data_IF_579315726092
#
_entry.id   IF_579315726092
#
_cell.length_a   1.000
_cell.length_b   1.000
_cell.length_c   1.000
_cell.angle_alpha   90.00
_cell.angle_beta   90.00
_cell.angle_gamma   90.00
#
_symmetry.space_group_name_H-M   'P 1'
#
loop_
_entity.id
_entity.type
_entity.pdbx_description
1 polymer ?
#
# COMPACT_ATOMS: atom_id res chain seq x y z
N UNK A 1 13.93 36.83 3.13
CA UNK A 1 13.57 35.89 2.47
C UNK A 1 13.23 34.70 3.39
N UNK A 2 12.15 34.38 3.36
CA UNK A 2 11.87 33.11 3.78
C UNK A 2 12.99 31.35 2.95
N UNK A 3 13.68 31.02 3.78
CA UNK A 3 14.73 29.95 2.99
C UNK A 3 14.00 29.22 2.35
N UNK A 4 13.86 28.92 1.10
CA UNK A 4 13.57 27.38 0.48
C UNK A 4 14.10 26.43 0.69
N UNK A 5 13.86 25.12 0.29
CA UNK A 5 14.15 23.74 0.85
C UNK A 5 13.68 22.94 -0.26
N UNK A 6 14.59 21.85 -0.61
CA UNK A 6 14.09 21.04 -1.94
C UNK A 6 14.32 19.60 -0.83
N UNK A 7 13.45 18.76 -0.93
CA UNK A 7 13.28 17.86 -0.71
C UNK A 7 13.40 16.43 -1.99
N UNK A 8 14.37 15.70 -1.89
CA UNK A 8 14.37 14.09 -2.41
C UNK A 8 14.22 13.23 -2.64
N UNK A 9 12.85 13.00 -3.14
CA UNK A 9 11.80 11.69 -2.71
C UNK A 9 12.07 10.61 -3.72
N UNK A 10 12.27 9.37 -3.04
CA UNK A 10 12.63 7.99 -3.57
C UNK A 10 11.89 7.01 -3.12
N UNK A 11 10.10 6.85 -4.07
CA UNK A 11 9.75 5.69 -3.77
C UNK A 11 10.11 4.34 -4.38
N UNK A 12 9.67 3.20 -3.81
CA UNK A 12 10.30 1.73 -4.07
C UNK A 12 9.01 1.48 -5.48
N UNK A 13 9.53 0.30 -6.11
CA UNK A 13 8.80 1.01 -7.27
C UNK A 13 7.32 -0.38 -7.20
N UNK A 14 6.30 0.81 -7.40
CA UNK A 14 4.83 -0.15 -7.63
C UNK A 14 3.98 0.68 -6.71
N UNK A 15 2.52 0.62 -7.53
CA UNK A 15 1.99 1.85 -7.55
C UNK A 15 1.57 2.25 -6.34
N UNK A 16 1.34 0.73 -5.21
CA UNK A 16 1.07 0.67 -3.95
C UNK A 16 2.11 1.80 -2.99
N UNK A 17 3.12 2.34 -3.38
CA UNK A 17 4.57 2.68 -3.00
C UNK A 17 4.11 4.33 -3.12
N UNK A 18 3.99 4.43 -4.53
CA UNK A 18 4.28 5.22 -5.67
C UNK A 18 3.29 6.42 -5.29
N UNK A 19 1.63 6.30 -5.38
CA UNK A 19 0.84 7.01 -5.34
C UNK A 19 0.82 7.62 -3.98
N UNK A 20 0.61 6.83 -2.66
CA UNK A 20 0.64 7.55 -1.52
C UNK A 20 1.80 8.55 -1.35
N UNK A 21 2.94 8.26 -1.71
CA UNK A 21 4.19 9.41 -1.69
C UNK A 21 4.18 10.51 -2.39
N UNK A 22 3.57 10.11 -3.52
CA UNK A 22 2.88 11.17 -4.38
C UNK A 22 1.63 12.24 -3.89
N UNK A 23 0.52 11.32 -3.10
CA UNK A 23 0.03 12.05 -1.89
C UNK A 23 0.40 12.98 -0.97
N UNK A 24 1.60 12.89 -0.08
CA UNK A 24 2.33 13.06 0.26
C UNK A 24 3.01 14.67 -0.04
N UNK A 25 3.40 14.17 -0.83
CA UNK A 25 4.63 15.69 -2.12
C UNK A 25 3.41 16.30 -2.38
N UNK A 26 1.93 16.44 -2.86
CA UNK A 26 0.95 17.31 -2.89
C UNK A 26 0.60 17.73 -1.54
N UNK A 27 0.79 17.13 -0.54
CA UNK A 27 0.20 18.25 1.19
C UNK A 27 1.09 18.86 1.28
N UNK A 28 2.74 18.67 1.15
CA UNK A 28 3.71 19.08 1.95
C UNK A 28 3.72 20.61 0.78
N UNK A 29 3.58 19.93 0.10
CA UNK A 29 3.77 21.56 -1.16
C UNK A 29 2.54 22.28 -0.91
N UNK A 30 1.63 22.15 -1.05
CA UNK A 30 0.26 22.61 -0.77
C UNK A 30 0.39 23.88 0.68
N UNK A 31 0.92 23.23 1.34
CA UNK A 31 1.07 23.07 3.16
C UNK A 31 2.13 24.35 3.08
N UNK A 32 2.91 23.93 2.42
CA UNK A 32 4.31 25.31 2.65
C UNK A 32 5.23 25.80 1.44
N UNK A 33 4.79 26.72 0.64
CA UNK A 33 5.76 27.89 -0.40
C UNK A 33 7.34 27.78 -0.17
N UNK A 34 7.61 27.46 0.95
CA UNK A 34 8.88 27.32 0.98
C UNK A 34 9.44 25.65 0.18
N UNK A 35 8.96 25.08 0.41
CA UNK A 35 9.29 23.32 0.03
C UNK A 35 9.06 23.65 -1.80
N UNK A 36 10.25 22.52 -2.57
CA UNK A 36 9.99 22.17 -3.89
C UNK A 36 10.69 20.12 -3.66
N UNK A 37 9.74 19.98 -4.44
CA UNK A 37 9.86 18.21 -4.30
C UNK A 37 10.53 17.47 -5.66
N UNK A 38 11.89 17.05 -5.75
CA UNK A 38 12.35 16.51 -6.95
C UNK A 38 12.03 15.09 -6.71
N UNK A 39 11.14 13.81 -7.50
CA UNK A 39 11.13 12.69 -7.20
C UNK A 39 12.31 11.98 -8.11
N UNK A 40 12.66 10.71 -7.56
CA UNK A 40 13.87 10.04 -8.41
C UNK A 40 12.99 8.33 -8.70
N UNK A 41 12.61 8.18 -9.84
CA UNK A 41 11.88 7.21 -10.39
C UNK A 41 13.43 5.82 -10.54
N UNK A 42 13.24 4.81 -10.07
CA UNK A 42 13.66 4.11 -9.96
C UNK A 42 13.44 2.79 -11.54
N UNK A 43 14.09 2.72 -12.55
CA UNK A 43 13.05 2.64 -13.93
C UNK A 43 12.89 0.81 -13.42
N UNK A 44 12.63 -0.10 -13.84
CA UNK A 44 12.89 -1.64 -13.74
C UNK A 44 11.79 -2.22 -15.19
N UNK A 45 12.27 -3.33 -16.16
CA UNK A 45 12.06 -3.43 -17.02
C UNK A 45 10.74 -4.63 -16.45
N UNK A 46 10.89 -5.11 -15.64
CA UNK A 46 9.51 -6.29 -14.66
C UNK A 46 8.73 -5.41 -14.34
N UNK A 47 8.62 -4.23 -13.72
CA UNK A 47 7.41 -3.81 -13.49
C UNK A 47 6.37 -2.67 -14.28
N UNK A 48 5.23 -2.47 -14.00
CA UNK A 48 4.10 -1.58 -14.82
C UNK A 48 4.74 0.05 -14.84
N UNK A 49 5.21 0.19 -16.52
CA UNK A 49 5.08 1.84 -16.43
C UNK A 49 3.84 2.70 -15.76
N UNK A 50 4.89 3.63 -15.04
CA UNK A 50 4.16 5.07 -14.22
C UNK A 50 4.13 5.90 -14.58
N UNK A 51 5.18 6.05 -16.30
CA UNK A 51 5.59 7.26 -17.20
C UNK A 51 4.16 8.42 -16.81
N UNK A 52 3.18 7.39 -17.65
CA UNK A 52 1.74 8.55 -17.55
C UNK A 52 1.31 9.33 -16.45
N UNK A 53 1.06 8.27 -15.39
CA UNK A 53 0.85 9.02 -14.27
C UNK A 53 1.70 10.28 -13.81
N UNK A 54 3.11 9.77 -13.43
CA UNK A 54 4.34 11.05 -13.06
C UNK A 54 4.32 11.91 -14.30
N UNK A 55 4.03 12.19 -15.57
CA UNK A 55 3.87 13.10 -16.70
C UNK A 55 2.40 13.96 -16.04
N UNK A 56 1.31 13.52 -16.05
CA UNK A 56 0.56 13.74 -15.74
C UNK A 56 0.14 14.76 -14.37
N UNK A 57 0.97 14.08 -13.60
CA UNK A 57 1.09 15.07 -12.18
C UNK A 57 2.33 15.91 -12.36
N UNK A 58 3.66 15.78 -12.75
CA UNK A 58 4.57 17.01 -13.12
C UNK A 58 3.83 18.34 -13.83
N UNK A 59 2.84 17.96 -15.08
CA UNK A 59 2.27 19.19 -15.72
C UNK A 59 0.81 19.89 -14.89
N UNK A 60 0.87 18.62 -13.80
CA UNK A 60 -0.33 19.90 -12.87
C UNK A 60 -0.26 20.39 -11.30
N UNK A 61 1.09 19.56 -10.56
CA UNK A 61 1.59 20.24 -9.50
C UNK A 61 2.76 20.74 -9.65
N UNK A 62 2.59 22.42 -9.42
CA UNK A 62 3.63 23.15 -9.24
C UNK A 62 5.16 22.71 -8.20
N UNK A 63 5.95 23.21 -8.46
CA UNK A 63 7.05 22.53 -7.55
C UNK A 63 7.66 21.11 -7.45
N UNK A 64 6.89 20.62 -7.98
CA UNK A 64 6.97 18.89 -8.21
C UNK A 64 7.85 18.57 -9.81
N UNK A 65 8.85 17.98 -9.77
CA UNK A 65 9.79 17.72 -10.56
C UNK A 65 9.84 16.04 -10.74
N UNK A 66 9.95 15.32 -11.90
CA UNK A 66 10.31 14.03 -11.90
C UNK A 66 11.81 13.27 -12.42
N UNK A 67 12.28 12.60 -11.93
CA UNK A 67 13.52 12.48 -13.03
C UNK A 67 13.35 10.97 -12.43
N UNK A 68 13.70 10.24 -14.16
CA UNK A 68 13.52 8.93 -14.14
C UNK A 68 15.34 8.90 -14.61
N UNK A 69 15.35 7.67 -13.23
CA UNK A 69 17.00 7.17 -13.19
C UNK A 69 17.36 6.42 -14.66
N UNK A 70 18.22 6.32 -15.12
CA UNK A 70 19.17 4.89 -16.39
C UNK A 70 18.43 3.28 -15.56
N UNK A 71 17.90 2.58 -16.48
CA UNK A 71 17.81 1.41 -16.38
C UNK A 71 19.13 0.51 -15.73
N UNK A 72 18.91 0.06 -14.43
CA UNK A 72 20.38 -1.07 -14.36
C UNK A 72 19.64 -2.43 -14.30
N UNK A 73 20.47 -3.25 -15.18
CA UNK A 73 19.95 -5.10 -14.88
C UNK A 73 20.44 -5.19 -13.10
N UNK A 74 19.57 -5.71 -12.64
CA UNK A 74 19.89 -6.27 -11.45
C UNK A 74 20.67 -7.24 -11.44
N UNK A 75 21.53 -7.98 -10.77
CA UNK A 75 22.72 -8.76 -10.50
C UNK A 75 22.42 -10.03 -11.47
N UNK A 76 22.92 -11.16 -12.02
CA UNK A 76 22.60 -12.26 -11.94
C UNK A 76 21.62 -13.05 -11.24
N UNK A 77 22.31 -13.32 -9.97
CA UNK A 77 22.08 -13.56 -8.50
C UNK A 77 20.77 -13.40 -8.10
N UNK A 78 20.20 -12.23 -8.91
CA UNK A 78 18.82 -11.98 -8.43
C UNK A 78 17.68 -12.97 -9.43
N UNK A 79 18.21 -13.32 -10.08
CA UNK A 79 17.11 -14.36 -11.18
C UNK A 79 16.66 -15.51 -10.27
N UNK A 80 16.89 -15.84 -8.99
CA UNK A 80 16.31 -16.86 -8.22
C UNK A 80 15.63 -16.09 -6.83
N UNK A 81 15.06 -15.09 -7.26
CA UNK A 81 14.17 -13.95 -6.09
C UNK A 81 13.05 -14.27 -6.31
N UNK A 82 12.30 -15.54 -5.94
CA UNK A 82 10.58 -15.53 -6.18
C UNK A 82 9.90 -14.82 -5.62
N UNK A 83 11.01 -13.83 -4.04
CA UNK A 83 9.79 -13.09 -3.24
C UNK A 83 10.36 -11.54 -3.85
N UNK A 84 9.23 -10.66 -4.00
CA UNK A 84 9.53 -9.70 -4.86
C UNK A 84 10.19 -8.38 -4.02
N UNK A 85 9.90 -8.57 -2.56
CA UNK A 85 10.29 -7.67 -1.50
C UNK A 85 12.23 -7.29 -1.63
N UNK A 86 12.82 -8.23 -1.96
CA UNK A 86 14.13 -9.03 -1.47
C UNK A 86 14.97 -8.23 -2.93
N UNK A 87 13.90 -8.54 -3.90
CA UNK A 87 14.26 -7.80 -5.70
C UNK A 87 14.29 -6.07 -5.42
N UNK A 88 13.26 -5.54 -4.91
CA UNK A 88 13.08 -3.84 -4.72
C UNK A 88 13.92 -3.36 -4.09
N UNK A 89 14.76 -4.34 -3.01
CA UNK A 89 15.83 -3.84 -2.12
C UNK A 89 16.91 -3.79 -2.60
N UNK A 90 17.34 -5.18 -3.87
CA UNK A 90 18.43 -5.32 -4.40
C UNK A 90 18.86 -4.28 -5.44
N UNK A 91 17.59 -3.51 -6.23
CA UNK A 91 17.27 -2.82 -7.25
C UNK A 91 17.82 -1.78 -6.55
N UNK A 92 17.24 -1.14 -5.16
CA UNK A 92 17.36 0.10 -4.86
C UNK A 92 18.81 -0.12 -4.28
N UNK A 93 19.39 -0.79 -3.96
CA UNK A 93 21.11 -0.86 -3.88
C UNK A 93 21.95 -0.63 -5.02
N UNK A 94 21.81 -1.55 -6.03
CA UNK A 94 22.18 -1.13 -7.11
C UNK A 94 22.01 0.08 -7.84
N UNK A 95 21.04 0.37 -7.52
CA UNK A 95 20.98 2.31 -7.92
C UNK A 95 21.36 3.11 -7.25
N UNK A 96 22.01 2.67 -5.85
CA UNK A 96 23.17 4.03 -4.89
C UNK A 96 23.88 4.89 -5.77
N UNK A 97 24.86 4.39 -6.78
CA UNK A 97 25.63 5.26 -7.12
C UNK A 97 24.98 6.34 -7.76
N UNK A 98 24.00 6.34 -8.72
CA UNK A 98 23.17 6.25 -9.52
C UNK A 98 22.24 7.70 -8.92
N UNK A 99 21.91 7.02 -7.95
CA UNK A 99 21.13 8.33 -6.78
C UNK A 99 22.21 9.02 -6.07
N UNK A 100 22.73 8.54 -6.04
CA UNK A 100 24.20 9.88 -5.67
C UNK A 100 24.53 10.96 -6.34
N UNK A 101 25.00 10.17 -7.32
CA UNK A 101 26.04 11.09 -8.66
C UNK A 101 24.18 12.05 -9.05
N UNK A 102 22.83 11.94 -8.98
CA UNK A 102 22.02 12.88 -10.07
C UNK A 102 21.71 13.61 -8.54
N UNK A 103 21.70 13.45 -7.34
CA UNK A 103 21.67 14.13 -6.33
C UNK A 103 22.89 15.25 -6.46
N UNK A 104 23.95 14.63 -6.11
CA UNK A 104 25.54 15.56 -6.79
C UNK A 104 25.24 16.49 -7.34
N UNK A 105 24.91 16.37 -8.57
CA UNK A 105 24.81 17.30 -10.20
C UNK A 105 24.16 17.99 -9.96
N UNK A 106 22.21 17.77 -9.48
CA UNK A 106 21.18 19.19 -8.97
C UNK A 106 21.96 19.72 -7.87
N UNK A 107 22.56 19.55 -6.98
CA UNK A 107 22.52 20.20 -5.94
C UNK A 107 23.82 20.90 -5.60
N UNK A 108 24.90 20.12 -6.15
CA UNK A 108 26.41 20.69 -5.52
C UNK A 108 26.93 20.95 -6.78
N UNK A 109 26.72 20.95 -8.01
CA UNK A 109 27.31 21.60 -9.46
C UNK A 109 27.39 22.60 -9.74
N UNK A 110 26.20 23.70 -9.16
CA UNK A 110 26.54 25.15 -9.63
C UNK A 110 25.79 25.41 -8.28
N UNK A 111 26.60 26.60 -7.71
CA UNK A 111 26.73 27.23 -6.63
C UNK A 111 25.92 28.42 -6.05
N UNK A 112 24.82 28.63 -7.59
CA UNK A 112 23.82 29.69 -7.18
C UNK A 112 22.08 28.91 -6.62
N UNK A 113 22.24 27.59 -6.37
CA UNK A 113 20.85 27.00 -6.40
C UNK A 113 19.93 27.68 -5.18
N UNK A 114 18.83 28.70 -5.81
CA UNK A 114 18.05 29.40 -4.88
C UNK A 114 17.16 28.62 -3.74
N UNK A 115 17.27 27.25 -3.83
CA UNK A 115 16.78 25.96 -2.97
C UNK A 115 17.64 24.64 -2.60
N UNK A 116 18.18 24.86 -1.50
CA UNK A 116 19.37 24.06 -1.09
C UNK A 116 18.24 22.65 -0.87
N UNK A 117 19.58 21.49 -0.90
CA UNK A 117 19.39 20.36 -0.48
C UNK A 117 18.80 20.21 0.95
N UNK A 118 17.56 19.64 0.89
CA UNK A 118 17.18 19.74 2.81
C UNK A 118 16.85 18.24 3.31
N UNK A 119 17.22 17.25 2.31
CA UNK A 119 17.09 15.98 2.64
C UNK A 119 16.37 14.96 1.79
N UNK A 120 16.31 13.72 2.16
CA UNK A 120 16.01 12.14 1.87
C UNK A 120 14.59 12.16 2.44
N UNK A 121 13.32 12.03 1.31
CA UNK A 121 12.21 10.85 1.67
C UNK A 121 12.34 10.06 1.11
N UNK A 122 11.96 8.63 1.98
CA UNK A 122 12.97 7.45 1.17
C UNK A 122 11.80 6.74 1.30
N UNK A 123 11.23 5.23 0.31
CA UNK A 123 10.51 4.36 0.67
C UNK A 123 10.77 3.40 2.10
N UNK A 124 9.92 2.81 2.54
CA UNK A 124 10.67 1.66 3.31
C UNK A 124 11.49 0.71 2.80
N UNK A 125 11.64 0.24 1.65
CA UNK A 125 12.44 -0.56 1.04
C UNK A 125 14.12 -0.07 0.89
N UNK A 126 13.62 1.28 1.00
CA UNK A 126 14.64 2.45 0.27
C UNK A 126 15.72 2.48 1.06
N UNK A 127 15.77 2.29 2.39
CA UNK A 127 16.64 2.64 3.59
C UNK A 127 18.16 2.41 3.19
N UNK A 128 18.74 1.59 2.14
CA UNK A 128 20.31 1.83 1.97
C UNK A 128 20.64 3.14 1.47
N UNK A 129 19.66 3.79 0.87
CA UNK A 129 19.57 5.15 0.75
C UNK A 129 20.11 5.97 1.69
N UNK A 130 20.14 6.27 2.56
CA UNK A 130 20.76 6.71 4.17
C UNK A 130 21.68 7.14 4.32
N UNK A 131 22.44 5.90 4.02
CA UNK A 131 24.17 5.86 3.45
C UNK A 131 24.31 7.48 2.84
N UNK A 132 23.92 7.61 1.19
CA UNK A 132 23.70 8.47 0.40
C UNK A 132 23.12 9.82 0.81
N UNK A 133 22.08 9.81 1.61
CA UNK A 133 21.92 11.44 2.64
C UNK A 133 23.16 11.80 3.61
N UNK A 134 23.54 10.70 4.27
CA UNK A 134 25.21 10.42 5.21
C UNK A 134 25.89 11.35 4.88
N UNK A 135 26.67 10.79 3.32
CA UNK A 135 27.69 11.03 2.84
C UNK A 135 27.15 12.47 2.01
N UNK A 136 26.21 13.08 2.14
CA UNK A 136 25.86 14.33 1.27
C UNK A 136 25.52 15.13 2.83
N UNK A 137 25.94 15.08 3.68
CA UNK A 137 25.57 15.57 4.96
C UNK A 137 23.33 15.92 5.23
N UNK A 138 23.03 15.21 4.98
CA UNK A 138 21.54 15.27 4.52
C UNK A 138 20.85 14.33 5.35
N UNK A 139 19.56 15.10 6.16
CA UNK A 139 18.38 13.65 6.64
C UNK A 139 17.71 13.61 5.58
N UNK A 140 17.95 11.83 6.26
CA UNK A 140 16.71 11.21 5.55
C UNK A 140 15.88 10.57 6.58
N UNK A 141 14.31 10.91 5.77
CA UNK A 141 13.20 10.62 6.58
C UNK A 141 12.51 9.09 5.80
N UNK A 142 11.89 8.66 6.43
CA UNK A 142 11.51 7.37 6.07
C UNK A 142 9.57 7.48 5.68
N UNK A 143 9.07 7.11 4.52
CA UNK A 143 8.10 7.39 4.05
C UNK A 143 7.41 6.03 4.34
N UNK A 144 6.39 5.55 4.86
CA UNK A 144 6.26 3.84 5.87
C UNK A 144 4.77 4.13 4.84
N UNK A 145 4.61 3.29 4.24
CA UNK A 145 3.36 3.10 3.53
C UNK A 145 2.27 2.20 3.52
N UNK A 146 2.50 1.62 4.88
CA UNK A 146 1.82 0.58 5.53
C UNK A 146 1.26 0.96 7.16
N UNK A 147 0.68 0.27 7.97
CA UNK A 147 0.18 -0.03 9.12
C UNK A 147 1.09 0.82 10.12
N UNK A 148 0.73 0.53 11.45
CA UNK A 148 1.62 1.50 12.62
C UNK A 148 1.94 -0.12 13.37
N UNK A 149 0.92 -0.94 13.25
CA UNK A 149 0.86 -2.70 13.52
C UNK A 149 2.52 -3.11 12.50
N UNK A 150 2.54 -2.97 11.47
CA UNK A 150 3.26 -3.15 10.47
C UNK A 150 4.66 -2.60 10.81
N UNK A 151 4.93 -1.69 11.05
CA UNK A 151 6.18 -0.32 11.85
C UNK A 151 6.32 -1.02 12.72
N UNK A 152 5.64 -1.12 13.80
CA UNK A 152 5.91 -1.54 15.18
C UNK A 152 6.38 -3.19 14.84
N UNK A 153 6.39 -3.90 14.06
CA UNK A 153 7.09 -5.64 13.77
C UNK A 153 8.28 -5.14 13.08
N UNK A 154 8.04 -4.20 12.25
CA UNK A 154 9.38 -4.03 11.50
C UNK A 154 10.86 -3.53 12.48
N UNK A 155 10.07 -2.58 13.36
CA UNK A 155 11.00 -2.11 14.33
C UNK A 155 11.54 -3.25 15.52
N UNK A 156 11.02 -4.04 15.80
CA UNK A 156 10.89 -5.02 17.20
C UNK A 156 11.54 -6.61 15.98
N UNK A 157 11.77 -6.55 14.58
CA UNK A 157 12.22 -7.75 14.02
C UNK A 157 13.63 -7.82 14.05
N UNK A 158 14.54 -7.11 14.14
CA UNK A 158 15.96 -7.28 14.39
C UNK A 158 16.03 -8.07 15.85
N UNK A 159 15.45 -7.45 16.62
CA UNK A 159 15.32 -7.93 18.46
C UNK A 159 14.89 -9.19 18.17
N UNK A 160 13.92 -9.98 17.51
CA UNK A 160 13.31 -10.92 17.44
C UNK A 160 13.93 -12.13 16.75
N UNK A 161 15.24 -11.26 15.84
CA UNK A 161 15.97 -11.92 15.19
C UNK A 161 17.14 -13.08 15.75
N UNK A 162 17.36 -11.76 16.98
CA UNK A 162 18.43 -12.62 17.83
C UNK A 162 17.63 -13.32 18.86
N UNK A 163 16.64 -13.15 19.26
CA UNK A 163 15.82 -13.96 20.39
C UNK A 163 16.02 -15.49 19.75
N UNK A 164 15.08 -15.75 18.35
CA UNK A 164 15.00 -17.05 17.89
C UNK A 164 16.26 -17.66 17.35
N UNK A 165 16.46 -18.75 17.50
CA UNK A 165 17.64 -19.48 16.49
C UNK A 165 17.13 -20.30 15.58
N UNK A 166 15.48 -20.20 15.44
CA UNK A 166 14.97 -21.64 14.75
C UNK A 166 14.47 -20.48 13.58
N UNK A 167 13.30 -21.45 12.55
CA UNK A 167 12.50 -20.92 11.28
C UNK A 167 11.21 -20.51 12.47
N UNK A 168 10.57 -19.32 12.41
CA UNK A 168 9.40 -18.98 13.28
C UNK A 168 8.75 -19.99 13.03
N UNK A 169 7.98 -20.49 12.00
CA UNK A 169 6.91 -21.80 11.75
C UNK A 169 7.43 -22.92 12.62
N UNK A 170 8.69 -22.85 13.07
CA UNK A 170 9.15 -24.06 14.37
C UNK A 170 9.16 -23.70 15.35
N UNK A 171 9.07 -22.24 15.95
CA UNK A 171 9.34 -21.96 17.07
C UNK A 171 8.73 -21.93 18.17
N UNK A 172 6.85 -20.88 17.28
CA UNK A 172 6.08 -20.06 18.33
C UNK A 172 4.66 -20.30 17.16
N UNK A 173 3.51 -20.24 17.82
CA UNK A 173 1.89 -20.31 16.93
C UNK A 173 1.84 -18.63 17.31
N UNK A 174 2.06 -17.67 18.29
CA UNK A 174 1.87 -16.57 18.47
C UNK A 174 3.23 -15.80 18.41
N UNK A 175 3.50 -14.31 18.63
CA UNK A 175 4.47 -13.44 18.63
C UNK A 175 3.33 -12.36 19.68
N UNK A 176 4.52 -11.88 20.85
CA UNK A 176 4.29 -10.63 21.57
C UNK A 176 4.99 -9.69 20.78
N UNK A 177 4.54 -9.18 20.34
CA UNK A 177 4.94 -7.26 19.28
C UNK A 177 4.48 -6.35 20.42
N UNK A 178 4.97 -5.35 20.77
CA UNK A 178 5.31 -4.21 21.72
C UNK A 178 3.87 -3.35 21.15
N UNK A 179 3.54 -3.28 20.11
CA UNK A 179 2.60 -1.98 19.29
C UNK A 179 1.26 -3.08 19.09
N UNK A 180 1.03 -4.34 19.59
CA UNK A 180 -0.34 -4.68 19.58
C UNK A 180 -1.07 -5.09 20.84
N UNK A 181 -2.39 -5.08 20.76
CA UNK A 181 -2.85 -4.87 22.25
C UNK A 181 -2.61 -7.00 22.50
N UNK A 182 -2.85 -7.85 21.64
CA UNK A 182 -3.12 -8.62 21.69
C UNK A 182 -1.93 -9.67 20.76
N UNK A 183 -1.70 -11.09 21.40
CA UNK A 183 -0.67 -11.80 20.70
C UNK A 183 -0.96 -11.77 19.13
N UNK A 184 0.07 -11.70 18.28
CA UNK A 184 0.15 -11.54 16.91
C UNK A 184 0.13 -13.08 16.40
N UNK A 185 -0.58 -13.94 16.11
CA UNK A 185 -0.80 -15.17 15.34
C UNK A 185 0.32 -15.11 13.70
N UNK A 186 1.51 -16.23 14.09
CA UNK A 186 2.20 -16.50 13.16
C UNK A 186 1.55 -16.77 11.74
N UNK A 187 0.60 -17.22 11.58
CA UNK A 187 -0.14 -17.28 10.32
C UNK A 187 -0.36 -15.89 9.75
N UNK A 188 -0.61 -14.72 10.35
CA UNK A 188 -0.92 -13.63 10.00
C UNK A 188 0.28 -12.69 9.57
N UNK A 189 1.77 -13.61 9.95
CA UNK A 189 2.97 -12.57 9.13
C UNK A 189 3.05 -12.69 8.03
N UNK A 190 4.02 -11.50 7.13
CA UNK A 190 4.64 -11.70 6.13
C UNK A 190 5.35 -12.80 5.91
N UNK A 191 5.27 -14.07 4.45
CA UNK A 191 5.40 -15.05 4.16
C UNK A 191 6.88 -14.98 4.69
N UNK A 192 8.07 -13.96 4.12
CA UNK A 192 9.35 -14.00 4.24
C UNK A 192 9.80 -14.34 5.65
N UNK A 193 8.65 -13.75 6.70
CA UNK A 193 9.67 -14.24 8.45
C UNK A 193 8.74 -15.43 8.62
N UNK A 194 8.39 -16.63 7.95
CA UNK A 194 7.96 -17.58 8.17
C UNK A 194 9.97 -18.15 8.50
N UNK A 195 10.68 -18.05 7.48
CA UNK A 195 12.18 -18.88 7.15
C UNK A 195 13.16 -17.96 6.94
N UNK A 196 14.08 -18.17 8.13
CA UNK A 196 15.29 -17.26 7.66
C UNK A 196 16.50 -17.55 6.64
N UNK A 197 15.86 -18.21 6.10
CA UNK A 197 16.76 -18.76 4.99
C UNK A 197 15.81 -18.32 3.47
N UNK A 198 15.31 -17.10 3.75
CA UNK A 198 14.56 -16.73 2.99
C UNK A 198 15.45 -15.27 2.40
N UNK A 199 15.69 -15.53 1.03
CA UNK A 199 16.53 -13.91 0.79
C UNK A 199 15.57 -13.02 1.46
N UNK A 200 14.15 -12.53 1.31
CA UNK A 200 13.47 -11.42 1.88
C UNK A 200 13.70 -11.01 3.21
N UNK A 201 13.59 -12.32 3.89
CA UNK A 201 14.38 -12.17 5.72
C UNK A 201 14.93 -11.28 5.66
N UNK A 202 16.29 -11.64 5.56
CA UNK A 202 17.01 -10.89 5.51
C UNK A 202 16.97 -9.06 5.40
N UNK A 203 16.59 -8.93 4.02
CA UNK A 203 16.85 -7.69 3.71
C UNK A 203 15.04 -6.91 4.77
N UNK A 204 14.14 -7.69 5.45
CA UNK A 204 13.58 -6.94 6.47
C UNK A 204 14.18 -6.52 7.49
N UNK A 205 15.11 -7.96 7.90
CA UNK A 205 15.92 -7.28 9.26
C UNK A 205 16.84 -6.34 9.14
N UNK A 206 17.37 -5.91 7.67
CA UNK A 206 18.45 -4.96 7.61
C UNK A 206 17.37 -3.67 7.87
N UNK A 207 16.20 -3.52 6.76
CA UNK A 207 15.26 -2.33 7.12
C UNK A 207 14.80 -2.30 8.75
N UNK A 208 14.77 -2.76 9.36
CA UNK A 208 14.47 -2.80 10.23
C UNK A 208 15.17 -2.02 11.44
N UNK A 209 16.53 -2.79 11.36
CA UNK A 209 17.94 -2.23 11.93
C UNK A 209 17.74 -0.44 10.89
N UNK A 210 17.69 0.10 9.81
CA UNK A 210 18.27 1.10 9.39
C UNK A 210 16.86 1.92 9.46
N UNK A 211 15.75 1.25 10.10
CA UNK A 211 14.92 2.54 10.07
C UNK A 211 14.82 3.26 11.59
N UNK A 212 15.78 2.72 12.15
CA UNK A 212 16.73 3.45 13.81
C UNK A 212 17.27 4.82 13.63
N UNK A 213 17.56 4.70 12.02
CA UNK A 213 18.96 5.84 11.71
C UNK A 213 18.14 6.63 11.14
N UNK A 214 16.88 6.66 10.54
CA UNK A 214 16.34 7.97 9.97
C UNK A 214 15.73 8.98 11.02
N UNK A 215 15.92 10.39 10.17
CA UNK A 215 15.49 11.70 11.02
C UNK A 215 14.26 11.63 11.60
N UNK A 216 13.18 10.87 10.83
CA UNK A 216 11.32 10.48 11.16
C UNK A 216 11.32 9.35 10.29
N UNK A 217 10.25 9.23 11.06
CA UNK A 217 9.35 7.97 9.96
C UNK A 217 8.02 8.66 9.91
N UNK A 218 7.94 8.93 8.23
CA UNK A 218 6.28 9.57 7.93
C UNK A 218 5.44 8.37 7.92
N UNK A 219 4.71 8.59 8.32
CA UNK A 219 3.27 7.23 8.49
C UNK A 219 1.95 7.24 7.78
N UNK A 220 1.76 6.75 7.08
CA UNK A 220 0.30 6.44 5.90
C UNK A 220 -0.68 6.23 6.66
N UNK A 221 -0.76 6.31 8.60
CA UNK A 221 -2.13 6.43 9.22
C UNK A 221 -1.91 7.53 9.75
N UNK A 222 -3.52 7.56 10.70
CA UNK A 222 -3.94 8.60 11.92
C UNK A 222 -4.40 8.20 13.12
N UNK A 223 -3.74 8.95 14.25
CA UNK A 223 -3.48 8.66 15.70
C UNK A 223 -4.97 7.57 15.60
N UNK A 224 -6.09 7.99 15.54
CA UNK A 224 -8.20 8.08 15.68
C UNK A 224 -8.08 6.08 14.75
N UNK A 225 -7.19 5.96 13.83
CA UNK A 225 -7.17 4.53 13.53
C UNK A 225 -6.86 3.32 14.15
N UNK A 226 -5.09 4.13 14.25
CA UNK A 226 -4.25 3.22 15.12
C UNK A 226 -3.91 3.45 16.71
N UNK A 227 -4.58 3.71 17.70
CA UNK A 227 -4.02 4.76 18.74
C UNK A 227 -2.97 3.82 19.35
N UNK A 228 -2.98 2.48 19.56
CA UNK A 228 -2.33 1.59 20.50
C UNK A 228 -0.60 1.64 20.19
N UNK A 229 -0.53 1.39 18.58
CA UNK A 229 0.44 1.02 17.83
C UNK A 229 1.28 2.74 17.68
N UNK A 230 0.35 3.81 17.29
CA UNK A 230 0.73 4.93 16.89
C UNK A 230 1.89 5.72 18.84
N UNK A 231 0.87 5.22 19.43
CA UNK A 231 1.16 5.66 20.81
C UNK A 231 2.54 4.96 21.51
N UNK A 232 2.60 3.76 21.36
CA UNK A 232 3.73 2.85 21.70
C UNK A 232 4.71 3.60 20.71
N UNK A 233 5.45 3.91 20.12
CA UNK A 233 6.49 4.33 19.03
C UNK A 233 7.19 5.65 20.31
N UNK A 234 6.50 6.46 20.86
CA UNK A 234 6.97 7.34 21.52
C UNK A 234 7.37 7.21 23.11
N UNK A 235 7.64 5.96 23.09
CA UNK A 235 8.13 5.78 24.46
C UNK A 235 9.56 5.98 24.42
N UNK A 236 10.25 6.36 25.31
CA UNK A 236 11.74 6.21 25.64
C UNK A 236 13.02 5.45 25.36
N UNK A 237 12.06 4.53 25.59
CA UNK A 237 12.60 2.47 25.61
C UNK A 237 13.33 2.56 24.15
N UNK A 238 11.96 3.11 23.19
CA UNK A 238 11.80 2.19 21.97
C UNK A 238 13.19 2.32 20.91
N UNK A 239 14.59 3.55 21.36
CA UNK A 239 14.72 4.17 20.32
C UNK A 239 13.92 4.26 18.93
N UNK A 240 13.09 4.71 18.87
CA UNK A 240 12.32 4.75 17.73
C UNK A 240 12.39 6.54 17.08
N UNK A 241 12.67 6.93 16.30
CA UNK A 241 12.87 8.14 15.41
C UNK A 241 11.66 8.47 15.60
N UNK A 242 10.92 10.15 15.67
CA UNK A 242 9.85 10.60 15.98
C UNK A 242 9.04 10.39 14.29
N UNK A 243 8.20 10.08 14.82
CA UNK A 243 6.81 9.42 13.77
C UNK A 243 5.62 10.08 13.67
N UNK A 244 5.58 10.38 12.29
CA UNK A 244 4.79 11.68 11.87
C UNK A 244 3.46 11.02 11.12
N UNK A 245 2.22 10.59 11.98
CA UNK A 245 1.15 10.03 11.12
C UNK A 245 0.17 11.03 10.38
N UNK A 246 0.20 10.95 9.26
CA UNK A 246 0.17 12.27 7.78
C UNK A 246 -1.16 12.07 7.21
N UNK A 247 -1.39 10.36 7.52
CA UNK A 247 -2.53 9.51 6.81
C UNK A 247 -3.89 10.30 6.78
N UNK A 248 -4.90 9.67 6.29
CA UNK A 248 -4.78 9.25 4.97
C UNK A 248 -4.67 9.85 3.99
N UNK A 249 -3.12 8.91 3.21
CA UNK A 249 -3.08 9.75 2.16
C UNK A 249 -3.39 8.73 0.88
N UNK A 250 -4.57 9.46 0.36
CA UNK A 250 -5.17 8.60 -1.14
C UNK A 250 -5.43 9.38 -2.19
N UNK A 251 -5.43 8.94 -2.92
CA UNK A 251 -5.37 9.37 -4.66
C UNK A 251 -7.17 9.22 -4.69
N UNK A 252 -7.75 10.52 -4.77
CA UNK A 252 -9.48 10.18 -4.77
C UNK A 252 -9.46 10.70 -6.01
N UNK A 253 -9.21 11.00 -6.85
CA UNK A 253 -9.44 11.27 -8.50
C UNK A 253 -9.06 9.99 -9.23
N UNK A 254 -8.62 8.94 -8.65
CA UNK A 254 -8.13 7.68 -9.19
C UNK A 254 -7.27 8.27 -10.24
N UNK A 255 -5.83 7.02 -10.50
CA UNK A 255 -4.93 7.28 -11.44
C UNK A 255 -5.34 7.39 -12.79
N UNK A 256 -5.44 8.29 -13.19
CA UNK A 256 -6.13 8.98 -14.68
C UNK A 256 -4.84 7.97 -16.14
N UNK A 257 -5.37 6.40 -15.48
CA UNK A 257 -5.08 5.27 -16.71
C UNK A 257 -6.20 5.84 -17.58
N UNK A 258 -5.73 6.49 -19.45
CA UNK A 258 -6.24 6.60 -20.37
C UNK A 258 -7.36 5.23 -20.91
N UNK A 259 -8.65 5.01 -20.16
CA UNK A 259 -9.24 4.49 -20.86
C UNK A 259 -11.10 4.92 -20.32
N UNK A 260 -11.04 6.35 -20.95
CA UNK A 260 -12.16 6.89 -20.80
C UNK A 260 -13.51 5.95 -21.35
N UNK A 261 -13.49 5.15 -22.04
CA UNK A 261 -14.84 4.07 -22.95
C UNK A 261 -15.16 2.80 -21.77
N UNK A 262 -14.08 2.51 -20.88
CA UNK A 262 -14.08 1.39 -20.29
C UNK A 262 -15.00 1.90 -18.35
N UNK A 263 -13.98 3.21 -18.38
CA UNK A 263 -14.85 3.71 -16.89
C UNK A 263 -15.84 3.96 -17.48
N UNK A 264 -16.06 4.70 -18.47
CA UNK A 264 -17.35 5.32 -18.64
C UNK A 264 -18.42 4.60 -18.69
N UNK A 265 -18.64 3.28 -19.20
CA UNK A 265 -19.06 1.92 -19.23
C UNK A 265 -19.38 1.13 -17.57
N UNK A 266 -18.35 1.31 -16.57
CA UNK A 266 -18.62 0.38 -15.58
C UNK A 266 -19.32 1.95 -14.33
N UNK A 267 -18.77 3.06 -14.84
CA UNK A 267 -20.06 4.02 -13.85
C UNK A 267 -21.58 3.96 -14.82
N UNK A 268 -21.88 4.08 -16.05
CA UNK A 268 -22.81 3.85 -16.21
C UNK A 268 -23.87 2.34 -15.95
N UNK A 269 -23.26 1.57 -16.06
CA UNK A 269 -23.45 0.33 -15.57
C UNK A 269 -23.82 0.58 -13.85
N UNK A 270 -22.95 1.29 -12.87
CA UNK A 270 -23.41 1.24 -11.65
C UNK A 270 -24.51 2.11 -10.96
N UNK A 271 -24.49 3.75 -12.64
CA UNK A 271 -25.64 4.24 -12.15
C UNK A 271 -26.97 3.73 -12.15
N UNK A 272 -26.91 2.41 -12.81
CA UNK A 272 -28.65 1.85 -13.36
C UNK A 272 -28.58 1.10 -12.15
N UNK A 273 -27.85 0.94 -10.64
CA UNK A 273 -27.89 -0.44 -9.65
C UNK A 273 -28.64 0.92 -8.69
N UNK A 274 -29.43 0.06 -7.03
CA UNK A 274 -29.56 0.61 -6.44
C UNK A 274 -28.80 1.26 -5.51
N UNK A 275 -28.78 1.75 -4.49
CA UNK A 275 -27.61 2.47 -3.75
C UNK A 275 -27.38 1.27 -3.06
N UNK A 276 -26.18 0.97 -2.29
CA UNK A 276 -25.43 0.03 -1.32
C UNK A 276 -25.78 -1.20 -1.84
N UNK A 277 -26.10 -1.94 -3.06
CA UNK A 277 -26.56 -2.73 -3.11
C UNK A 277 -25.14 -3.86 -3.94
N UNK A 278 -24.37 -3.19 -4.82
CA UNK A 278 -22.96 -3.64 -5.39
C UNK A 278 -22.45 -4.31 -4.12
N UNK A 279 -21.70 -5.76 -4.42
CA UNK A 279 -20.46 -5.41 -4.07
C UNK A 279 -19.40 -5.96 -5.36
N UNK A 280 -18.24 -4.70 -4.87
CA UNK A 280 -16.80 -4.66 -5.43
C UNK A 280 -15.78 -5.37 -5.18
N UNK A 281 -15.87 -6.34 -5.92
CA UNK A 281 -14.41 -7.39 -5.88
C UNK A 281 -12.98 -6.98 -6.69
N UNK A 282 -11.92 -6.72 -5.66
CA UNK A 282 -10.44 -6.26 -6.30
C UNK A 282 -9.85 -6.41 -5.57
N UNK A 283 -8.29 -7.28 -5.79
CA UNK A 283 -7.67 -7.62 -5.07
C UNK A 283 -6.18 -6.90 -5.78
N UNK A 284 -6.24 -5.93 -5.49
CA UNK A 284 -4.91 -4.96 -5.55
C UNK A 284 -4.57 -5.07 -6.98
N UNK A 285 -3.16 -4.13 -7.41
CA UNK A 285 -2.29 -4.19 -8.51
C UNK A 285 -1.59 -5.41 -8.70
N UNK A 286 -1.87 -6.42 -7.97
CA UNK A 286 -0.69 -7.56 -8.37
C UNK A 286 -1.75 -8.55 -8.06
N UNK A 287 -2.54 -8.98 -6.85
CA UNK A 287 -3.70 -9.86 -7.02
C UNK A 287 -4.34 -10.71 -8.58
N UNK A 288 -4.44 -11.79 -8.07
CA UNK A 288 -4.55 -12.15 -9.60
C UNK A 288 -5.20 -13.78 -9.32
N UNK A 289 -5.70 -14.75 -9.81
CA UNK A 289 -6.04 -15.84 -9.39
C UNK A 289 -6.07 -16.69 -10.57
N UNK A 290 -5.87 -18.39 -10.23
CA UNK A 290 -5.69 -19.50 -10.88
C UNK A 290 -7.32 -19.91 -11.86
N UNK A 291 -7.37 -20.68 -12.52
CA UNK A 291 -8.82 -20.90 -12.86
C UNK A 291 -9.86 -21.71 -11.96
N UNK A 292 -8.85 -22.61 -11.15
CA UNK A 292 -9.47 -23.24 -10.36
C UNK A 292 -10.57 -22.29 -8.87
N UNK A 293 -9.78 -20.74 -8.40
CA UNK A 293 -10.00 -19.92 -7.77
C UNK A 293 -10.96 -19.58 -8.56
N UNK A 294 -11.02 -18.82 -9.50
CA UNK A 294 -11.44 -18.06 -10.64
C UNK A 294 -13.00 -18.85 -10.75
N UNK A 295 -13.20 -20.04 -10.45
CA UNK A 295 -14.63 -20.91 -10.79
C UNK A 295 -15.27 -20.96 -9.35
N UNK A 296 -14.73 -20.93 -8.36
CA UNK A 296 -15.25 -20.58 -7.21
C UNK A 296 -15.58 -19.08 -6.62
N UNK A 297 -14.87 -18.30 -6.62
CA UNK A 297 -15.52 -16.86 -6.86
C UNK A 297 -16.64 -17.01 -7.46
N UNK A 298 -16.67 -17.43 -8.90
CA UNK A 298 -17.90 -17.01 -9.87
C UNK A 298 -19.03 -17.79 -9.29
N UNK A 299 -19.02 -19.20 -9.08
CA UNK A 299 -19.90 -19.96 -8.57
C UNK A 299 -20.53 -19.33 -7.02
N UNK A 300 -19.78 -18.58 -6.22
CA UNK A 300 -20.23 -18.17 -4.73
C UNK A 300 -20.70 -16.56 -5.13
N UNK A 301 -20.22 -16.10 -6.12
CA UNK A 301 -21.03 -14.62 -6.34
C UNK A 301 -22.76 -14.59 -7.33
N UNK A 302 -22.64 -16.17 -7.54
CA UNK A 302 -23.74 -16.34 -8.76
C UNK A 302 -25.05 -16.80 -7.18
N UNK A 303 -24.37 -17.65 -6.62
CA UNK A 303 -25.30 -18.66 -5.15
C UNK A 303 -25.65 -16.93 -4.66
N UNK A 304 -24.72 -16.03 -4.49
CA UNK A 304 -25.08 -14.70 -3.20
C UNK A 304 -26.06 -13.90 -3.69
N UNK A 305 -26.52 -14.04 -4.96
CA UNK A 305 -27.23 -13.45 -5.33
C UNK A 305 -27.27 -11.57 -5.30
N UNK A 306 -26.60 -11.37 -5.07
CA UNK A 306 -26.35 -9.95 -4.77
C UNK A 306 -25.24 -9.25 -5.96
N UNK A 307 -25.78 -8.25 -6.29
CA UNK A 307 -24.83 -7.39 -7.41
C UNK A 307 -23.44 -7.45 -7.27
N UNK A 308 -22.77 -7.72 -8.30
CA UNK A 308 -21.30 -7.20 -7.98
C UNK A 308 -20.53 -6.67 -8.87
N UNK A 309 -19.83 -6.46 -8.85
CA UNK A 309 -18.63 -5.85 -9.85
C UNK A 309 -16.96 -6.41 -9.79
N UNK A 310 -16.44 -6.98 -10.36
CA UNK A 310 -15.47 -7.93 -10.63
C UNK A 310 -13.97 -7.36 -11.17
N UNK A 311 -13.14 -6.67 -10.74
CA UNK A 311 -11.65 -6.89 -11.43
C UNK A 311 -11.04 -8.15 -10.91
N UNK A 312 -10.94 -8.43 -12.70
CA UNK A 312 -10.68 -9.75 -12.94
C UNK A 312 -9.18 -10.07 -13.42
N UNK A 313 -7.87 -9.76 -13.26
CA UNK A 313 -6.98 -9.82 -14.12
C UNK A 313 -6.60 -11.00 -14.43
N UNK A 314 -5.38 -11.52 -14.93
CA UNK A 314 -4.91 -12.33 -15.99
C UNK A 314 -3.71 -12.88 -15.05
N UNK A 315 -3.15 -13.83 -14.46
CA UNK A 315 -2.25 -13.98 -13.68
C UNK A 315 -0.81 -13.99 -14.58
N UNK A 316 0.61 -13.50 -14.12
CA UNK A 316 1.55 -13.62 -15.20
C UNK A 316 1.74 -15.10 -15.46
N UNK A 317 2.60 -15.33 -16.43
CA UNK A 317 2.52 -16.98 -16.63
C UNK A 317 3.95 -17.61 -15.97
N UNK A 318 3.54 -18.43 -15.19
CA UNK A 318 4.39 -19.68 -13.99
C UNK A 318 6.14 -19.09 -14.38
N UNK A 319 6.80 -18.87 -13.42
CA UNK A 319 8.23 -18.42 -12.68
C UNK A 319 8.25 -17.24 -13.70
N UNK A 320 7.65 -16.42 -14.39
CA UNK A 320 7.79 -14.64 -15.02
C UNK A 320 7.70 -13.65 -13.76
N UNK A 321 8.60 -12.77 -13.20
CA UNK A 321 8.23 -11.84 -12.68
C UNK A 321 7.58 -10.28 -14.03
N UNK A 322 6.17 -10.54 -13.83
CA UNK A 322 5.36 -9.61 -14.27
C UNK A 322 3.95 -9.43 -13.22
N UNK A 323 4.33 -8.18 -14.14
CA UNK A 323 2.52 -7.67 -13.34
C UNK A 323 1.26 -8.72 -14.27
N UNK A 324 0.06 -8.64 -13.48
CA UNK A 324 -1.06 -9.24 -13.71
C UNK A 324 -1.28 -8.51 -15.18
N UNK A 325 -2.08 -8.74 -16.28
CA UNK A 325 -3.02 -7.92 -17.48
C UNK A 325 -4.42 -8.16 -17.52
N UNK A 326 -4.72 -7.78 -18.86
CA UNK A 326 -6.10 -7.88 -18.80
C UNK A 326 -6.39 -8.30 -19.67
N UNK A 327 -7.32 -9.47 -19.33
CA UNK A 327 -8.00 -10.67 -20.50
C UNK A 327 -8.52 -9.98 -21.90
N UNK A 328 -7.99 -10.71 -22.71
CA UNK A 328 -8.47 -10.54 -24.48
C UNK A 328 -9.93 -10.66 -24.52
N UNK A 329 -10.45 -11.86 -23.63
CA UNK A 329 -11.69 -12.43 -23.34
C UNK A 329 -12.15 -13.13 -22.34
N UNK A 330 -13.05 -11.76 -21.27
CA UNK A 330 -13.16 -12.63 -19.64
C UNK A 330 -14.04 -14.13 -19.78
N UNK A 331 -14.87 -13.97 -20.90
CA UNK A 331 -15.40 -15.48 -21.22
C UNK A 331 -14.83 -16.74 -21.13
N UNK A 332 -13.13 -16.57 -21.58
CA UNK A 332 -12.92 -17.49 -22.07
C UNK A 332 -11.72 -18.52 -20.68
N UNK A 333 -12.02 -17.41 -19.11
CA UNK A 333 -11.80 -18.01 -17.95
C UNK A 333 -12.79 -18.40 -17.04
N UNK A 334 -14.15 -17.84 -17.47
CA UNK A 334 -15.57 -18.33 -16.54
C UNK A 334 -16.17 -19.71 -17.29
N UNK A 335 -16.54 -20.11 -16.64
CA UNK A 335 -17.85 -21.16 -17.44
C UNK A 335 -18.65 -20.77 -17.61
N UNK A 336 -18.82 -21.41 -18.78
CA UNK A 336 -19.97 -21.58 -19.86
C UNK A 336 -21.13 -21.07 -19.87
N UNK A 337 -21.43 -20.16 -20.32
CA UNK A 337 -22.64 -19.39 -20.04
C UNK A 337 -23.02 -18.65 -18.45
N UNK A 338 -21.64 -17.86 -17.70
CA UNK A 338 -21.96 -17.71 -16.52
C UNK A 338 -21.83 -15.64 -16.75
N UNK A 339 -21.65 -15.47 -18.02
CA UNK A 339 -22.12 -14.07 -18.31
C UNK A 339 -23.38 -13.75 -18.66
N UNK A 340 -24.36 -14.57 -19.16
CA UNK A 340 -25.45 -14.18 -19.44
C UNK A 340 -26.19 -15.31 -18.02
N UNK A 341 -25.69 -15.75 -17.35
CA UNK A 341 -26.75 -15.61 -15.65
C UNK A 341 -26.35 -14.53 -14.68
N UNK A 342 -25.34 -13.64 -15.27
CA UNK A 342 -25.17 -12.70 -14.16
C UNK A 342 -26.23 -11.26 -14.70
N UNK A 343 -26.14 -11.70 -16.29
CA UNK A 343 -26.55 -9.86 -16.66
C UNK A 343 -27.78 -9.36 -16.21
N UNK A 344 -27.38 -7.61 -16.01
CA UNK A 344 -27.97 -7.00 -15.17
C UNK A 344 -28.07 -7.09 -14.09
N UNK A 345 -27.11 -7.80 -13.09
CA UNK A 345 -26.73 -8.08 -11.78
C UNK A 345 -25.37 -7.97 -11.52
N UNK A 346 -24.51 -8.90 -12.37
CA UNK A 346 -22.85 -8.69 -12.42
C UNK A 346 -21.93 -8.22 -13.60
N UNK A 347 -20.74 -7.35 -13.42
CA UNK A 347 -19.90 -6.87 -14.22
C UNK A 347 -18.70 -7.28 -14.15
N UNK A 348 -18.17 -8.19 -15.08
CA UNK A 348 -16.75 -8.32 -15.29
C UNK A 348 -15.85 -7.63 -15.91
N UNK A 349 -14.97 -7.16 -15.03
CA UNK A 349 -13.62 -6.11 -16.00
C UNK A 349 -12.50 -6.19 -15.65
N UNK A 350 -11.26 -5.49 -16.22
CA UNK A 350 -9.98 -5.66 -16.18
C UNK A 350 -9.90 -4.78 -15.04
N UNK A 351 -8.38 -3.99 -15.51
CA UNK A 351 -8.20 -2.49 -14.79
C UNK A 351 -9.39 -2.09 -14.28
N UNK A 352 -9.82 -1.55 -12.92
CA UNK A 352 -10.74 -0.39 -13.06
C UNK A 352 -10.13 0.65 -11.89
N UNK A 353 -10.74 2.06 -12.16
CA UNK A 353 -10.59 2.87 -11.43
C UNK A 353 -11.27 3.09 -9.76
N UNK A 354 -10.53 2.21 -9.09
CA UNK A 354 -10.83 1.44 -7.84
C UNK A 354 -11.66 2.90 -6.66
N UNK A 355 -10.53 4.08 -6.56
CA UNK A 355 -11.38 5.42 -5.83
C UNK A 355 -12.57 5.59 -6.46
N UNK A 356 -12.70 5.58 -8.25
CA UNK A 356 -14.07 6.18 -8.50
C UNK A 356 -15.02 4.89 -8.16
N UNK A 357 -14.54 3.66 -8.17
CA UNK A 357 -15.85 2.78 -8.25
C UNK A 357 -16.56 2.85 -7.09
N UNK A 358 -15.40 2.64 -5.50
CA UNK A 358 -16.10 2.66 -4.20
C UNK A 358 -16.38 4.17 -4.03
N UNK A 359 -15.90 4.79 -4.67
CA UNK A 359 -16.80 6.21 -4.60
C UNK A 359 -18.26 6.05 -4.92
N UNK A 360 -18.89 5.34 -5.52
CA UNK A 360 -19.90 5.31 -6.52
C UNK A 360 -21.14 4.95 -5.29
N UNK A 361 -22.10 5.72 -5.07
CA UNK A 361 -23.29 5.48 -4.20
C UNK A 361 -23.76 3.91 -4.27
N UNK A 362 -23.71 2.99 -5.18
CA UNK A 362 -24.40 2.09 -5.78
C UNK A 362 -23.44 0.61 -4.81
N UNK A 363 -22.22 0.65 -4.58
CA UNK A 363 -21.50 0.18 -3.79
C UNK A 363 -21.54 0.25 -2.47
N UNK A 364 -22.08 -1.37 -2.04
CA UNK A 364 -22.45 -1.18 -0.68
C UNK A 364 -21.30 -2.23 0.29
N UNK A 365 -20.33 -2.70 -0.48
CA UNK A 365 -18.95 -3.40 0.25
C UNK A 365 -18.23 -3.98 -0.53
N UNK A 366 -16.73 -4.44 -0.24
CA UNK A 366 -15.98 -4.41 -0.70
C UNK A 366 -15.17 -5.77 -0.40
N UNK A 367 -15.24 -6.72 -1.41
CA UNK A 367 -14.24 -7.90 -1.05
C UNK A 367 -12.64 -7.19 -1.21
N UNK A 368 -11.84 -7.36 -0.50
CA UNK A 368 -10.38 -6.99 -0.68
C UNK A 368 -9.67 -7.76 -0.28
N UNK A 369 -8.27 -7.64 -0.88
CA UNK A 369 -6.91 -8.23 -0.45
C UNK A 369 -6.20 -7.59 1.03
N UNK A 370 -7.11 -6.74 1.19
CA UNK A 370 -6.68 -5.94 2.50
C UNK A 370 -5.36 -5.64 2.75
N UNK A 371 -4.83 -4.65 1.07
CA UNK A 371 -3.53 -3.61 1.06
C UNK A 371 -4.14 -2.87 1.78
N UNK A 372 -2.89 -1.86 2.13
CA UNK A 372 -3.39 -0.84 3.02
C UNK A 372 -3.87 0.50 2.18
N UNK A 373 -3.01 0.97 1.37
CA UNK A 373 -4.13 1.80 0.41
C UNK A 373 -5.64 1.47 -0.12
N UNK A 374 -6.11 0.51 -0.27
CA UNK A 374 -7.25 -0.07 -0.49
C UNK A 374 -7.55 -0.05 0.68
N UNK A 375 -7.56 -0.28 1.84
CA UNK A 375 -7.78 -0.36 3.24
C UNK A 375 -8.26 1.55 3.00
N UNK A 376 -7.33 2.13 3.10
CA UNK A 376 -7.58 3.62 3.41
C UNK A 376 -8.78 4.22 2.80
N UNK A 377 -8.40 3.70 1.43
CA UNK A 377 -9.79 4.29 0.05
C UNK A 377 -10.93 3.96 0.55
N UNK A 378 -11.24 2.51 1.00
CA UNK A 378 -12.37 1.83 1.61
C UNK A 378 -13.13 2.44 2.70
N UNK A 379 -11.97 2.95 3.95
CA UNK A 379 -12.45 3.64 5.29
C UNK A 379 -12.64 5.53 4.64
N UNK A 380 -11.97 6.00 3.86
CA UNK A 380 -12.28 7.10 3.73
C UNK A 380 -13.87 7.17 2.67
N UNK A 381 -14.57 6.54 1.92
CA UNK A 381 -15.46 6.12 1.45
C UNK A 381 -16.58 5.70 2.29
N UNK A 382 -16.06 4.96 3.36
CA UNK A 382 -17.35 4.31 4.00
C UNK A 382 -17.61 2.80 3.77
N UNK A 383 -16.98 2.87 2.97
CA UNK A 383 -17.27 0.76 2.27
C UNK A 383 -16.84 0.06 3.28
N UNK A 384 -17.45 -0.91 3.36
CA UNK A 384 -17.54 -1.93 4.55
C UNK A 384 -16.33 -3.17 3.81
N UNK A 385 -15.44 -3.94 4.13
CA UNK A 385 -14.34 -4.86 3.68
C UNK A 385 -14.75 -6.13 4.16
N UNK A 386 -14.91 -6.97 3.39
CA UNK A 386 -14.29 -8.31 3.45
C UNK A 386 -13.17 -8.77 3.03
N UNK A 387 -12.79 -9.26 4.58
CA UNK A 387 -10.97 -9.44 3.85
C UNK A 387 -10.84 -11.33 3.65
N UNK A 388 -9.76 -11.14 2.43
CA UNK A 388 -9.30 -12.04 1.41
C UNK A 388 -7.78 -11.46 1.50
N UNK A 389 -7.16 -11.50 2.38
CA UNK A 389 -5.64 -11.29 1.99
C UNK A 389 -5.21 -12.34 1.07
N UNK A 390 -3.90 -11.95 0.41
CA UNK A 390 -3.09 -12.60 -0.53
C UNK A 390 -1.71 -12.84 -0.31
N UNK A 391 -0.77 -11.60 -0.10
CA UNK A 391 0.17 -11.58 -0.19
C UNK A 391 1.28 -10.48 0.90
N UNK A 392 2.03 -9.96 0.72
CA UNK A 392 2.50 -9.29 1.65
C UNK A 392 2.68 -9.57 2.69
N UNK A 393 2.06 -7.88 3.86
CA UNK A 393 1.67 -7.79 5.02
C UNK A 393 -0.53 -7.80 5.02
N UNK A 394 -0.72 -8.02 4.18
CA UNK A 394 -1.81 -8.06 3.86
C UNK A 394 -2.74 -8.93 4.84
N UNK A 395 -2.73 -9.97 5.28
CA UNK A 395 -2.76 -10.87 6.13
C UNK A 395 -2.90 -10.35 7.67
N UNK A 396 -1.51 -9.45 8.34
CA UNK A 396 -1.44 -8.71 9.36
C UNK A 396 -2.79 -7.65 9.64
N UNK A 397 -2.83 -7.07 8.35
CA UNK A 397 -3.90 -6.01 8.18
C UNK A 397 -5.21 -6.09 8.31
N UNK A 398 -5.92 -7.36 7.77
CA UNK A 398 -6.57 -7.79 8.19
C UNK A 398 -7.28 -8.30 9.33
N UNK A 399 -6.19 -9.00 9.97
CA UNK A 399 -5.51 -9.76 11.78
C UNK A 399 -6.33 -8.26 12.36
N UNK A 400 -5.18 -6.77 11.94
CA UNK A 400 -5.79 -5.71 12.69
C UNK A 400 -6.92 -4.87 12.67
N UNK A 401 -7.82 -5.16 11.74
CA UNK A 401 -8.72 -4.39 11.14
C UNK A 401 -9.76 -5.89 11.79
N UNK A 402 -9.83 -7.00 11.77
CA UNK A 402 -10.48 -7.88 12.76
C UNK A 402 -10.54 -8.00 14.02
N UNK A 403 -8.94 -7.77 14.60
CA UNK A 403 -9.21 -7.72 15.85
C UNK A 403 -8.54 -7.12 17.00
N UNK A 404 -7.79 -5.52 16.60
CA UNK A 404 -6.86 -5.08 17.68
C UNK A 404 -7.97 -3.36 17.37
N UNK A 405 -8.24 -2.96 15.70
CA UNK A 405 -9.19 -2.27 15.66
C UNK A 405 -10.77 -1.82 15.73
N UNK A 406 -11.23 -3.28 16.37
CA UNK A 406 -12.67 -3.07 16.96
C UNK A 406 -13.25 -3.77 15.82
N UNK A 407 -13.17 -4.42 15.32
CA UNK A 407 -13.69 -5.34 13.97
C UNK A 407 -14.63 -4.56 12.73
N UNK A 408 -12.96 -3.65 11.92
CA UNK A 408 -13.90 -3.46 11.06
C UNK A 408 -14.13 -4.01 9.70
N UNK A 409 -13.62 -5.16 10.07
CA UNK A 409 -13.97 -6.36 8.55
C UNK A 409 -15.04 -7.59 8.59
N UNK A 410 -15.68 -8.26 7.83
CA UNK A 410 -16.10 -9.90 7.75
C UNK A 410 -14.80 -10.25 7.57
N UNK A 411 -14.47 -11.33 8.50
CA UNK A 411 -13.63 -11.84 7.71
C UNK A 411 -13.95 -13.31 7.18
N UNK A 412 -13.52 -13.35 5.74
CA UNK A 412 -14.01 -14.14 4.38
C UNK A 412 -13.05 -15.01 4.70
N UNK A 413 -11.64 -14.83 4.62
CA UNK A 413 -10.37 -15.78 4.66
C UNK A 413 -9.42 -15.34 4.93
N UNK A 414 -8.77 -15.20 6.24
CA UNK A 414 -7.40 -14.51 6.62
C UNK A 414 -6.49 -15.31 6.64
N UNK A 415 -6.36 -16.70 6.17
CA UNK A 415 -5.20 -17.65 6.21
C UNK A 415 -5.01 -18.04 4.90
N UNK A 416 -5.37 -17.42 3.49
CA UNK A 416 -5.22 -17.73 2.24
C UNK A 416 -3.49 -17.70 2.31
N UNK A 417 -3.14 -19.15 1.40
CA UNK A 417 -2.04 -19.28 0.42
C UNK A 417 -1.98 -19.38 -0.64
N UNK A 418 -3.13 -19.67 -1.46
CA UNK A 418 -3.28 -19.79 -2.43
C UNK A 418 -2.53 -21.43 -2.72
N UNK A 419 -2.32 -21.93 -4.13
CA UNK A 419 -2.11 -23.44 -4.42
C UNK A 419 -3.14 -24.08 -4.37
N UNK A 420 -3.07 -24.79 -3.61
CA UNK A 420 -4.26 -26.24 -3.45
C UNK A 420 -5.12 -25.63 -2.43
N UNK A 421 -4.85 -24.84 -1.38
CA UNK A 421 -6.10 -24.17 -0.76
C UNK A 421 -7.05 -23.53 -1.31
N UNK A 422 -8.21 -23.87 -2.20
CA UNK A 422 -9.02 -22.73 -2.72
C UNK A 422 -9.84 -22.13 -1.86
N UNK A 423 -10.35 -20.97 -1.75
CA UNK A 423 -11.90 -20.45 -1.06
C UNK A 423 -12.47 -20.85 -1.72
N UNK A 424 -13.73 -21.55 -1.51
CA UNK A 424 -14.84 -22.63 -1.65
C UNK A 424 -15.97 -21.48 -2.19
N UNK A 425 -16.53 -21.61 -3.31
CA UNK A 425 -18.30 -21.13 -3.28
C UNK A 425 -18.79 -20.82 -2.48
N UNK A 426 -18.77 -22.03 -1.14
CA UNK A 426 -19.71 -21.49 -0.16
C UNK A 426 -19.05 -20.38 0.68
N UNK A 427 -17.67 -20.24 0.69
CA UNK A 427 -17.01 -19.51 1.42
C UNK A 427 -17.31 -18.09 0.69
N UNK A 428 -17.08 -17.98 -0.45
CA UNK A 428 -17.24 -16.57 -0.92
C UNK A 428 -18.59 -16.42 -0.62
N UNK A 429 -19.75 -16.56 -1.08
CA UNK A 429 -20.80 -17.04 -0.96
C UNK A 429 -21.25 -16.37 0.58
N UNK A 430 -21.13 -17.24 1.57
CA UNK A 430 -21.25 -16.61 3.02
C UNK A 430 -20.42 -15.33 3.08
N UNK A 431 -19.31 -15.37 2.87
CA UNK A 431 -18.27 -13.73 3.15
C UNK A 431 -19.52 -12.90 2.31
N UNK A 432 -19.78 -12.50 1.26
CA UNK A 432 -20.52 -11.82 0.53
C UNK A 432 -22.30 -11.61 1.19
N UNK A 433 -22.11 -12.25 1.25
CA UNK A 433 -23.50 -12.31 2.39
C UNK A 433 -23.67 -11.66 3.74
N UNK A 434 -22.40 -12.02 4.48
CA UNK A 434 -22.45 -11.75 5.92
C UNK A 434 -22.06 -9.85 5.49
N UNK A 435 -21.07 -9.32 4.51
CA UNK A 435 -20.69 -8.22 4.12
C UNK A 435 -21.90 -7.26 4.10
N UNK A 436 -23.18 -7.82 3.16
CA UNK A 436 -24.30 -6.89 2.74
C UNK A 436 -25.22 -7.07 3.26
N UNK A 437 -25.65 -7.75 4.26
CA UNK A 437 -25.82 -8.16 5.75
C UNK A 437 -26.21 -6.42 6.39
N UNK A 438 -27.52 -5.69 6.60
CA UNK A 438 -27.63 -4.58 7.38
C UNK A 438 -27.06 -4.23 8.20
N UNK A 439 -27.56 -5.24 9.42
CA UNK A 439 -27.11 -5.42 10.40
C UNK A 439 -25.70 -6.20 10.87
N UNK A 440 -24.81 -6.24 9.78
CA UNK A 440 -23.13 -6.30 10.10
C UNK A 440 -22.63 -4.60 10.82
N UNK A 441 -22.50 -4.96 12.30
CA UNK A 441 -21.80 -4.04 13.28
C UNK A 441 -20.37 -3.74 12.39
N UNK A 442 -20.21 -3.98 11.45
CA UNK A 442 -18.65 -3.39 10.89
C UNK A 442 -18.71 -1.76 9.51
N UNK A 443 -21.01 -2.01 9.33
CA UNK A 443 -20.96 -0.92 8.62
C UNK A 443 -21.07 0.20 9.66
N UNK A 444 -21.58 0.23 10.77
CA UNK A 444 -21.44 1.70 11.63
C UNK A 444 -20.21 1.85 11.83
N UNK A 445 -19.32 0.88 11.98
CA UNK A 445 -18.06 1.27 12.49
C UNK A 445 -16.81 1.85 11.41
N UNK A 446 -17.32 1.51 10.53
CA UNK A 446 -16.95 2.09 8.92
C UNK A 446 -17.14 3.21 9.14
N UNK A 447 -18.47 3.69 9.25
CA UNK A 447 -19.19 4.78 9.18
C UNK A 447 -18.39 5.94 10.27
N UNK A 448 -18.17 5.62 11.49
CA UNK A 448 -17.40 6.01 12.18
C UNK A 448 -16.06 6.52 11.71
N UNK A 449 -15.66 5.84 11.62
CA UNK A 449 -14.23 5.70 10.77
C UNK A 449 -13.79 6.67 9.73
N UNK A 450 -14.70 6.58 8.93
CA UNK A 450 -14.67 7.09 7.81
C UNK A 450 -14.89 9.34 8.04
N UNK A 451 -16.11 9.15 8.96
CA UNK A 451 -15.99 10.97 9.57
C UNK A 451 -14.84 10.77 10.37
N UNK A 452 -14.08 10.24 10.98
CA UNK A 452 -12.68 10.53 11.35
C UNK A 452 -11.79 10.50 10.67
N UNK A 453 -11.65 9.98 9.58
CA UNK A 453 -10.43 9.93 8.94
C UNK A 453 -10.85 11.22 8.07
N UNK A 454 -11.75 11.74 7.40
CA UNK A 454 -12.05 13.56 7.21
C UNK A 454 -11.74 14.32 8.22
N UNK A 455 -11.81 14.51 9.62
CA UNK A 455 -11.84 15.31 10.36
C UNK A 455 -10.47 15.45 10.53
N UNK A 456 -9.41 14.57 10.78
CA UNK A 456 -7.80 14.56 10.78
C UNK A 456 -6.96 15.61 9.88
N UNK A 457 -7.72 15.48 8.90
CA UNK A 457 -7.22 16.36 7.61
C UNK A 457 -7.74 17.77 7.58
N UNK A 458 -8.63 18.17 8.91
CA UNK A 458 -8.96 19.17 8.62
C UNK A 458 -7.95 20.25 9.53
N UNK A 459 -7.79 21.57 9.80
CA UNK A 459 -7.52 22.22 9.79
C UNK A 459 -7.70 21.92 11.79
N UNK A 460 -6.56 22.36 12.47
CA UNK A 460 -6.60 21.40 13.73
C UNK A 460 -7.01 19.22 14.14
N UNK A 461 -6.84 19.14 12.75
CA UNK A 461 -6.59 17.54 12.95
C UNK A 461 -5.38 16.86 13.01
N UNK A 462 -5.40 15.74 13.83
CA UNK A 462 -4.37 15.07 14.02
C UNK A 462 -3.27 15.10 13.12
N UNK A 463 -3.37 14.44 11.99
CA UNK A 463 -3.51 14.14 10.53
C UNK A 463 -2.24 15.20 10.32
N UNK A 464 -3.43 16.73 9.72
CA UNK A 464 -2.95 17.83 9.46
C UNK A 464 -1.72 18.84 10.77
N UNK A 465 -1.86 18.31 11.86
CA UNK A 465 -0.99 18.94 12.87
C UNK A 465 0.36 18.23 12.67
N UNK A 466 0.30 16.85 12.47
CA UNK A 466 1.42 15.93 12.23
C UNK A 466 2.37 16.33 10.94
N UNK A 467 1.76 16.41 10.28
CA UNK A 467 2.29 17.21 8.87
C UNK A 467 2.73 18.42 9.46
N UNK A 468 2.24 19.43 10.25
CA UNK A 468 3.06 20.48 10.39
C UNK A 468 4.17 20.37 11.06
N UNK A 469 4.25 19.76 11.89
CA UNK A 469 5.53 19.36 12.74
C UNK A 469 6.35 18.56 11.88
N UNK A 470 6.16 18.09 11.06
CA UNK A 470 7.02 17.13 9.89
C UNK A 470 7.37 18.22 9.17
N UNK A 471 6.76 19.42 8.63
CA UNK A 471 7.65 20.60 7.89
C UNK A 471 8.78 21.33 8.70
N UNK A 472 8.21 21.73 10.31
CA UNK A 472 8.58 22.85 10.42
C UNK A 472 10.37 21.52 10.91
N UNK A 473 10.26 20.73 11.30
CA UNK A 473 11.03 19.54 11.03
C UNK A 473 12.32 19.63 9.94
N UNK A 474 11.42 19.65 9.15
CA UNK A 474 12.05 20.08 7.42
C UNK A 474 13.18 21.01 7.19
N UNK A 475 12.26 22.52 7.77
CA UNK A 475 12.46 23.62 7.07
C UNK A 475 13.23 24.26 8.21
N UNK A 476 12.66 24.15 9.61
CA UNK A 476 13.59 25.02 10.29
C UNK A 476 14.68 24.71 11.24
N UNK A 477 14.66 23.70 11.37
CA UNK A 477 15.65 22.24 11.92
C UNK A 477 16.96 21.60 11.38
N UNK A 478 16.72 22.25 9.89
CA UNK A 478 18.24 21.90 9.44
C UNK A 478 19.43 22.84 8.94
#
# INVERSE_FOLDING_TARGET
MKKRAELVFIPAVGIGHLVPMMELAKRLLHRDDRLSITVLLIKTLFLTDFTSYTDSLADSVARLRFIHLPNIDPPPSSSNLRFRESLISVLVETHKPLVKQTITNLFFSDSDSESPFAGLVIDLFCTSLIDVGNELGAPSYIFFSSTAGMLGLMLHLPELDNQIDTDFKDSVTELSIPCFANPVPLFVLPLPLWKKTDPSYGWLVYHGRRFREAKGIVLNTFMELEPTAVNSFSSVQNRTPPVYSVGPLIDLQGQAYNQTQLEESIKNWLDDQPPASVVFLCFGSRGSFDAAQVKEIAIGLERSRHRFLWSLRRPPETNKLASPTDFLNIGDVLSDGFLDRIEGRGLVCGWVPQTTVLAHKAVGGFVSHCGWNSILESLWLGVPIAAWPLYAEQHLNAFELGRELGGLVVELRLDYRGGDDLVTAEEVERGVCRLMDCDCGVRMKVKEIMEKSRKVLMDDGSSFMSLGSLIKDIVDEN
#
